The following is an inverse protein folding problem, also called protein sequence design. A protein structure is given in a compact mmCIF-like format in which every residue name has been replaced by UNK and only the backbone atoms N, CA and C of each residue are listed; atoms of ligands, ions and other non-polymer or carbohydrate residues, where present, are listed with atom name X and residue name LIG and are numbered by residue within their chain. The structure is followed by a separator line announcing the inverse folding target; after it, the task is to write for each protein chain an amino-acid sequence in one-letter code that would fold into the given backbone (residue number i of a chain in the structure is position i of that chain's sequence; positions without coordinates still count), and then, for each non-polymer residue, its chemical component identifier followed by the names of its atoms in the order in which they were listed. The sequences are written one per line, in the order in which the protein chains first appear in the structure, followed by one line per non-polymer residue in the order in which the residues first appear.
data_IF_075563043966
#
_entry.id   IF_075563043966
#
_cell.length_a   1.000
_cell.length_b   1.000
_cell.length_c   1.000
_cell.angle_alpha   90.00
_cell.angle_beta   90.00
_cell.angle_gamma   90.00
#
_symmetry.space_group_name_H-M   'P 1'
#
loop_
_entity.id
_entity.type
_entity.pdbx_description
1 polymer ?
#
# COMPACT_ATOMS: atom_id res chain seq x y z
N UNK A 1 -16.03 -15.59 46.09
CA UNK A 1 -15.45 -13.99 45.95
C UNK A 1 -13.87 -14.46 44.87
N UNK A 2 -13.76 -13.74 43.84
CA UNK A 2 -12.50 -13.74 43.21
C UNK A 2 -11.32 -13.06 44.01
N UNK A 3 -10.24 -13.59 43.80
CA UNK A 3 -9.02 -13.07 44.29
C UNK A 3 -8.46 -12.00 44.10
N UNK A 4 -7.76 -10.73 45.06
CA UNK A 4 -7.75 -9.72 44.84
C UNK A 4 -6.55 -9.89 43.46
N UNK A 5 -5.84 -10.59 44.08
CA UNK A 5 -4.55 -11.33 42.74
C UNK A 5 -5.14 -11.04 41.32
N UNK A 6 -6.00 -12.21 41.50
CA UNK A 6 -7.39 -12.49 40.01
C UNK A 6 -7.63 -11.45 39.05
N UNK A 7 -8.38 -10.49 39.91
CA UNK A 7 -8.53 -9.07 39.36
C UNK A 7 -7.41 -8.41 39.12
N UNK A 8 -6.62 -8.16 39.73
CA UNK A 8 -5.08 -7.52 39.18
C UNK A 8 -5.01 -7.92 37.96
N UNK A 9 -4.70 -9.20 37.97
CA UNK A 9 -4.18 -10.20 36.56
C UNK A 9 -5.48 -9.68 35.60
N UNK A 10 -6.63 -9.58 35.74
CA UNK A 10 -7.25 -9.56 34.79
C UNK A 10 -7.81 -8.09 34.04
N UNK A 11 -7.16 -6.97 35.13
CA UNK A 11 -7.17 -5.53 34.99
C UNK A 11 -6.06 -5.39 34.01
N UNK A 12 -4.86 -6.10 34.33
CA UNK A 12 -3.53 -6.11 33.57
C UNK A 12 -3.68 -6.12 32.34
N UNK A 13 -4.14 -7.87 32.18
CA UNK A 13 -4.66 -8.40 30.77
C UNK A 13 -5.42 -7.72 29.86
N UNK A 14 -6.95 -7.00 30.52
CA UNK A 14 -7.65 -6.14 29.92
C UNK A 14 -6.93 -4.76 28.85
N UNK A 15 -6.16 -3.76 30.09
CA UNK A 15 -5.83 -2.97 29.70
C UNK A 15 -4.34 -3.25 28.93
N UNK A 16 -3.87 -4.60 28.53
CA UNK A 16 -3.00 -4.61 27.12
C UNK A 16 -2.87 -4.34 26.04
N UNK A 17 -4.02 -4.36 26.12
CA UNK A 17 -4.72 -3.98 24.88
C UNK A 17 -4.61 -2.37 24.23
N UNK A 18 -4.11 -1.39 25.37
CA UNK A 18 -4.49 0.07 25.03
C UNK A 18 -2.32 0.07 24.37
N UNK A 19 -2.06 -1.26 24.26
CA UNK A 19 -0.65 -1.29 23.59
C UNK A 19 -0.76 -1.29 22.03
N UNK A 20 -2.04 -1.08 21.50
CA UNK A 20 -2.06 -1.26 20.26
C UNK A 20 -2.35 -0.05 19.66
N UNK A 21 -2.73 1.35 20.90
CA UNK A 21 -3.14 2.81 20.19
C UNK A 21 -1.56 2.94 19.89
N UNK A 22 -0.58 2.26 20.07
CA UNK A 22 1.03 2.94 19.54
C UNK A 22 1.15 2.64 18.60
N UNK A 23 0.52 1.20 18.22
CA UNK A 23 0.54 0.85 16.92
C UNK A 23 -0.16 1.47 15.70
N UNK A 24 -1.52 1.85 16.04
CA UNK A 24 -2.28 2.92 15.10
C UNK A 24 -1.74 3.66 15.01
N UNK A 25 -1.46 4.78 16.22
CA UNK A 25 -0.67 5.90 16.13
C UNK A 25 0.45 6.08 15.10
N UNK A 26 1.55 5.44 15.45
CA UNK A 26 2.63 5.24 14.41
C UNK A 26 1.96 4.91 12.41
N UNK A 27 1.05 3.74 12.38
CA UNK A 27 1.05 3.79 11.23
C UNK A 27 -0.27 4.70 10.55
N UNK A 28 -1.02 5.50 11.42
CA UNK A 28 -1.61 6.73 11.24
C UNK A 28 -0.20 7.86 10.73
N UNK A 29 0.33 8.12 11.38
CA UNK A 29 1.69 9.01 11.39
C UNK A 29 2.71 8.43 10.12
N UNK A 30 2.65 7.22 9.35
CA UNK A 30 3.76 6.96 8.32
C UNK A 30 2.68 7.08 7.34
N UNK A 31 1.02 6.95 7.36
CA UNK A 31 0.42 6.55 6.33
C UNK A 31 0.72 8.35 5.89
N UNK A 32 0.27 9.49 7.15
CA UNK A 32 0.41 10.70 6.76
C UNK A 32 1.68 11.15 6.26
N UNK A 33 2.94 10.85 6.51
CA UNK A 33 3.99 11.06 5.90
C UNK A 33 4.22 10.41 4.24
N UNK A 34 3.84 9.48 4.36
CA UNK A 34 3.65 9.03 2.40
C UNK A 34 2.84 9.62 2.35
N UNK A 35 1.51 9.99 2.56
CA UNK A 35 0.67 10.77 1.25
C UNK A 35 1.10 12.56 1.00
N UNK A 36 2.06 12.96 2.24
CA UNK A 36 2.89 13.94 1.81
C UNK A 36 3.95 13.94 0.84
N UNK A 37 4.90 12.98 1.11
CA UNK A 37 5.33 12.66 0.29
C UNK A 37 5.45 12.50 -1.35
N UNK A 38 4.13 11.27 -1.70
CA UNK A 38 3.37 11.05 -2.60
C UNK A 38 2.95 12.47 -3.29
N UNK A 39 2.12 13.40 -2.55
CA UNK A 39 1.83 14.11 -3.07
C UNK A 39 2.88 15.52 -3.19
N UNK A 40 4.19 15.78 -2.70
CA UNK A 40 5.10 16.70 -2.86
C UNK A 40 5.75 15.93 -4.22
N UNK A 41 6.09 14.69 -4.25
CA UNK A 41 6.81 14.32 -5.91
C UNK A 41 5.41 14.46 -6.91
N UNK A 42 4.52 14.31 -6.44
CA UNK A 42 3.23 14.73 -7.88
C UNK A 42 3.20 15.86 -7.75
N UNK A 43 3.91 16.83 -7.24
CA UNK A 43 3.67 18.52 -7.68
C UNK A 43 5.02 18.47 -8.39
N UNK A 44 5.94 18.07 -8.05
CA UNK A 44 7.26 18.14 -8.78
C UNK A 44 7.54 18.05 -10.05
N UNK A 45 6.69 16.25 -10.48
CA UNK A 45 6.57 15.80 -11.58
C UNK A 45 5.59 16.29 -12.38
N UNK A 46 4.62 17.30 -12.46
CA UNK A 46 3.85 17.92 -12.97
C UNK A 46 4.46 19.12 -13.49
N UNK A 47 5.20 19.65 -12.44
CA UNK A 47 5.91 21.32 -13.07
C UNK A 47 6.84 20.66 -14.11
N UNK A 48 8.15 19.71 -14.20
CA UNK A 48 8.69 19.23 -15.22
C UNK A 48 8.48 18.83 -16.31
N UNK A 49 7.21 18.57 -16.65
CA UNK A 49 5.89 18.33 -17.35
C UNK A 49 5.92 19.06 -18.41
N UNK A 50 5.62 20.87 -17.91
CA UNK A 50 5.41 21.75 -18.23
C UNK A 50 6.63 22.35 -19.55
N UNK A 51 7.64 21.27 -19.50
CA UNK A 51 9.04 21.92 -20.49
C UNK A 51 9.03 20.82 -21.45
N UNK A 52 7.97 19.74 -21.21
CA UNK A 52 7.88 18.52 -22.36
C UNK A 52 7.41 18.99 -23.49
N UNK A 53 6.43 19.91 -23.56
CA UNK A 53 5.97 20.80 -24.68
C UNK A 53 6.72 21.95 -25.25
N UNK A 54 8.12 21.90 -25.19
CA UNK A 54 8.99 22.76 -26.12
C UNK A 54 9.33 22.41 -27.40
N UNK A 55 8.74 22.74 -28.36
CA UNK A 55 9.09 22.23 -29.85
C UNK A 55 10.38 22.90 -30.21
N UNK A 56 11.12 23.20 -29.75
CA UNK A 56 12.69 23.32 -30.05
C UNK A 56 13.51 21.88 -29.45
N UNK A 57 12.75 20.74 -28.37
CA UNK A 57 13.54 19.57 -27.78
C UNK A 57 13.97 18.80 -28.78
N UNK A 58 15.02 18.09 -29.04
CA UNK A 58 15.67 17.40 -29.93
C UNK A 58 14.69 15.47 -29.46
N UNK A 59 14.70 15.40 -30.27
CA UNK A 59 13.58 13.93 -30.28
C UNK A 59 14.24 12.31 -29.45
N UNK A 60 15.80 12.55 -29.33
CA UNK A 60 16.00 11.53 -28.45
C UNK A 60 16.20 12.30 -26.54
N UNK A 61 16.12 13.19 -26.59
CA UNK A 61 15.78 13.85 -25.18
C UNK A 61 14.55 13.92 -24.74
N UNK A 62 13.52 13.58 -25.99
CA UNK A 62 11.88 13.71 -25.60
C UNK A 62 11.47 12.12 -24.93
N UNK A 63 12.07 11.46 -25.66
CA UNK A 63 12.45 9.73 -25.11
C UNK A 63 12.45 9.63 -24.03
N UNK A 64 13.81 9.77 -23.21
CA UNK A 64 14.25 9.54 -22.54
C UNK A 64 13.49 10.47 -21.20
N UNK A 65 12.88 11.85 -21.60
CA UNK A 65 12.38 12.32 -20.64
C UNK A 65 10.72 11.68 -20.38
N UNK A 66 10.41 11.01 -22.00
CA UNK A 66 9.07 10.42 -21.83
C UNK A 66 9.10 9.11 -20.47
N UNK A 67 10.27 8.43 -20.87
CA UNK A 67 10.56 7.17 -20.09
C UNK A 67 10.60 7.34 -18.25
N UNK A 68 11.52 8.43 -17.83
CA UNK A 68 11.54 9.01 -16.92
C UNK A 68 10.18 9.59 -16.04
N UNK A 69 9.47 10.16 -17.08
CA UNK A 69 7.74 10.53 -16.49
C UNK A 69 7.30 9.38 -16.22
N UNK A 70 7.40 8.95 -16.73
CA UNK A 70 6.26 7.20 -16.52
C UNK A 70 6.84 6.37 -15.08
N UNK A 71 8.73 6.07 -14.95
CA UNK A 71 8.49 6.11 -13.85
C UNK A 71 8.48 6.42 -12.67
N UNK A 72 8.50 8.14 -12.59
CA UNK A 72 8.05 8.74 -11.48
C UNK A 72 6.42 8.60 -11.34
N UNK A 73 5.53 8.72 -12.49
CA UNK A 73 3.69 8.47 -11.99
C UNK A 73 3.95 6.87 -10.90
N UNK A 74 4.17 5.86 -12.19
CA UNK A 74 4.29 4.81 -11.23
C UNK A 74 4.66 4.38 -9.42
N UNK A 75 5.65 5.40 -9.29
CA UNK A 75 6.15 5.75 -8.26
C UNK A 75 5.17 6.43 -7.29
N UNK A 76 4.95 7.67 -7.90
CA UNK A 76 3.70 8.38 -7.15
C UNK A 76 2.37 7.28 -6.36
N UNK A 77 2.28 7.07 -7.52
CA UNK A 77 0.85 6.24 -7.57
C UNK A 77 0.95 4.90 -6.60
N UNK A 78 2.31 4.40 -6.31
CA UNK A 78 3.01 3.62 -5.23
C UNK A 78 3.02 4.12 -4.31
N UNK A 79 3.56 5.35 -4.03
CA UNK A 79 3.62 6.31 -2.37
C UNK A 79 1.81 5.89 -1.70
N UNK A 80 0.95 6.50 -2.81
CA UNK A 80 -0.29 7.01 -2.88
C UNK A 80 -1.32 5.76 -2.16
N UNK A 81 -0.84 4.46 -3.06
CA UNK A 81 -1.44 3.09 -2.42
C UNK A 81 -1.15 2.88 -0.86
N UNK A 82 0.46 2.63 -0.54
CA UNK A 82 1.00 2.39 0.28
C UNK A 82 0.95 3.14 1.46
N UNK A 83 0.58 4.39 1.35
CA UNK A 83 -0.10 5.69 2.20
C UNK A 83 -1.85 5.08 2.79
N UNK A 84 -2.54 4.43 1.77
CA UNK A 84 -4.09 3.99 1.61
C UNK A 84 -4.16 3.04 2.64
N UNK A 85 -2.53 1.78 2.18
CA UNK A 85 -2.69 0.62 3.19
C UNK A 85 -1.99 0.74 4.64
N UNK A 86 -1.89 1.92 5.14
CA UNK A 86 -0.97 2.01 6.12
C UNK A 86 -2.25 2.89 6.91
N UNK A 87 -2.30 3.99 6.11
CA UNK A 87 -4.51 4.46 6.91
C UNK A 87 -5.33 3.28 6.91
N UNK A 88 -5.80 2.41 5.89
CA UNK A 88 -6.40 1.20 6.34
C UNK A 88 -6.51 0.15 7.33
N UNK A 89 -4.89 0.27 7.78
CA UNK A 89 -4.12 -1.14 8.83
C UNK A 89 -4.52 0.09 9.73
N UNK A 90 -4.23 1.25 10.05
CA UNK A 90 -4.15 1.86 11.41
C UNK A 90 -5.38 2.04 11.51
N UNK A 91 -6.48 2.74 11.11
CA UNK A 91 -7.93 2.04 11.04
C UNK A 91 -8.40 0.73 11.70
N UNK A 92 -8.37 -0.43 11.13
CA UNK A 92 -8.58 -1.53 10.95
C UNK A 92 -7.61 -2.08 12.72
N UNK A 93 -6.65 -1.88 12.53
CA UNK A 93 -6.29 -2.36 14.59
C UNK A 93 -6.72 -1.22 15.52
N UNK A 94 -7.69 -0.24 14.77
CA UNK A 94 -8.52 0.22 16.08
C UNK A 94 -9.55 -0.12 16.45
N UNK A 95 -10.41 -0.45 15.24
CA UNK A 95 -11.35 -1.07 15.47
C UNK A 95 -11.99 -2.48 16.19
N UNK A 96 -10.34 -3.20 15.62
CA UNK A 96 -10.78 -4.68 16.19
C UNK A 96 -10.62 -4.85 17.46
N UNK A 97 -9.42 -3.95 18.16
CA UNK A 97 -8.83 -4.05 19.41
C UNK A 97 -9.50 -3.37 20.51
N UNK A 98 -9.70 -1.89 19.72
CA UNK A 98 -9.99 -0.78 21.03
C UNK A 98 -11.76 -0.50 20.61
N UNK A 99 -12.43 0.07 19.85
CA UNK A 99 -13.83 0.11 20.15
C UNK A 99 -13.98 0.27 18.67
N UNK A 100 -15.39 0.52 17.80
CA UNK A 100 -16.21 0.68 16.46
C UNK A 100 -15.86 2.08 16.37
N UNK A 101 -15.70 2.66 15.59
CA UNK A 101 -15.78 3.90 15.01
C UNK A 101 -17.41 4.64 14.82
N UNK A 102 -17.57 5.08 15.82
CA UNK A 102 -19.18 5.86 15.77
C UNK A 102 -19.60 6.89 14.54
N UNK A 103 -18.55 7.11 14.18
CA UNK A 103 -18.82 7.99 13.07
C UNK A 103 -19.05 7.99 11.71
N UNK A 104 -18.43 6.14 11.77
CA UNK A 104 -18.92 5.02 10.46
C UNK A 104 -20.02 4.80 10.31
N UNK A 105 -20.74 4.76 11.06
CA UNK A 105 -21.85 4.26 11.54
C UNK A 105 -23.51 5.35 10.81
N UNK A 106 -22.76 6.71 10.89
CA UNK A 106 -24.09 7.37 10.40
C UNK A 106 -24.43 7.91 8.98
N UNK A 107 -23.38 7.18 8.35
CA UNK A 107 -23.35 7.27 7.00
C UNK A 107 -23.91 6.07 6.06
N UNK A 108 -24.82 5.68 5.36
CA UNK A 108 -24.97 4.84 4.86
C UNK A 108 -24.51 4.15 3.72
N UNK A 109 -23.23 5.09 3.83
CA UNK A 109 -22.59 4.64 2.10
C UNK A 109 -21.30 4.27 3.04
N UNK A 110 -21.03 4.51 4.00
CA UNK A 110 -19.84 4.16 4.58
C UNK A 110 -19.89 2.78 5.55
N UNK A 111 -20.75 2.11 4.80
CA UNK A 111 -20.35 0.60 5.95
C UNK A 111 -19.70 -0.44 5.08
N UNK A 112 -19.21 -0.41 4.05
CA UNK A 112 -18.70 -1.50 3.03
C UNK A 112 -17.53 -1.34 2.56
N UNK A 113 -16.95 0.21 3.03
CA UNK A 113 -15.39 0.22 2.56
C UNK A 113 -14.34 0.65 3.95
N UNK A 114 -15.18 0.32 5.07
CA UNK A 114 -14.10 0.22 5.95
C UNK A 114 -14.88 -0.99 7.18
N UNK A 115 -15.59 -2.07 7.04
CA UNK A 115 -16.14 -2.92 7.72
C UNK A 115 -15.35 -4.53 7.63
N UNK A 116 -13.71 -3.83 8.03
CA UNK A 116 -13.17 -5.12 7.98
C UNK A 116 -13.28 -6.11 9.66
N UNK A 117 -14.27 -6.93 9.44
CA UNK A 117 -14.90 -7.84 10.49
C UNK A 117 -14.06 -8.83 11.06
N UNK A 118 -12.68 -9.14 10.54
CA UNK A 118 -11.36 -9.75 11.15
C UNK A 118 -10.11 -9.16 11.11
N UNK A 119 -8.90 -9.80 11.64
CA UNK A 119 -7.50 -9.76 11.57
C UNK A 119 -7.14 -10.56 10.27
N UNK A 120 -7.77 -11.39 9.63
CA UNK A 120 -8.25 -12.30 8.44
C UNK A 120 -8.52 -11.98 7.01
N UNK A 121 -9.51 -10.79 7.17
CA UNK A 121 -9.22 -9.62 6.34
C UNK A 121 -8.65 -8.93 6.36
N UNK A 122 -8.17 -8.19 7.41
CA UNK A 122 -7.42 -6.93 7.45
C UNK A 122 -5.82 -7.74 6.35
N UNK A 123 -5.38 -8.54 7.20
CA UNK A 123 -4.33 -9.82 6.12
C UNK A 123 -4.48 -9.99 5.31
N UNK A 124 -5.67 -10.69 4.65
CA UNK A 124 -5.87 -10.46 3.43
C UNK A 124 -6.02 -9.22 2.20
N UNK A 125 -6.59 -7.87 2.86
CA UNK A 125 -6.49 -6.89 2.20
C UNK A 125 -4.91 -6.53 2.02
N UNK A 126 -4.29 -6.29 3.11
CA UNK A 126 -2.93 -5.87 3.23
C UNK A 126 -2.01 -6.61 2.17
N UNK A 127 -2.32 -7.79 2.38
CA UNK A 127 -1.26 -8.73 1.82
C UNK A 127 -1.22 -8.78 0.22
N UNK A 128 -2.55 -8.52 -0.52
CA UNK A 128 -3.13 -8.33 -1.85
C UNK A 128 -2.30 -6.53 -2.50
N UNK A 129 -2.13 -5.56 -1.30
CA UNK A 129 -1.44 -4.38 -1.36
C UNK A 129 -0.13 -4.52 -1.57
N UNK A 130 0.38 -5.36 -0.77
CA UNK A 130 1.73 -5.55 -0.50
C UNK A 130 2.15 -6.23 -1.89
N UNK A 131 1.03 -7.03 -2.50
CA UNK A 131 1.76 -7.83 -4.07
C UNK A 131 1.28 -6.97 -4.89
N UNK A 132 0.51 -6.12 -5.22
CA UNK A 132 0.59 -4.65 -5.72
C UNK A 132 1.42 -4.02 -6.08
N UNK A 133 2.59 -3.48 -4.79
CA UNK A 133 3.47 -2.41 -4.46
C UNK A 133 4.95 -3.36 -4.97
N UNK A 134 4.95 -4.76 -4.93
CA UNK A 134 5.69 -5.48 -5.42
C UNK A 134 5.92 -5.49 -6.99
N UNK A 135 4.57 -5.61 -7.66
CA UNK A 135 4.34 -5.56 -9.30
C UNK A 135 5.04 -3.69 -9.33
N UNK A 136 4.86 -3.25 -8.74
CA UNK A 136 4.73 -1.69 -9.57
C UNK A 136 6.88 -1.76 -9.43
N UNK A 137 7.10 -2.02 -8.05
CA UNK A 137 8.17 -2.01 -7.94
C UNK A 137 9.17 -2.53 -8.35
N UNK A 138 8.62 -3.44 -9.06
CA UNK A 138 9.13 -4.53 -10.20
C UNK A 138 9.36 -4.20 -11.61
N UNK A 139 8.17 -3.68 -11.90
CA UNK A 139 8.11 -2.71 -13.24
C UNK A 139 9.11 -1.88 -13.33
N UNK A 140 8.92 -0.75 -12.18
CA UNK A 140 10.25 0.17 -12.47
C UNK A 140 11.08 0.17 -11.99
N UNK A 141 11.82 -1.37 -11.85
CA UNK A 141 12.87 -1.73 -12.09
C UNK A 141 13.71 -1.80 -13.02
N UNK A 142 12.48 -2.97 -14.08
CA UNK A 142 13.02 -3.13 -14.88
C UNK A 142 12.64 -2.36 -16.25
N UNK A 143 11.70 -1.08 -16.27
CA UNK A 143 11.88 -0.23 -17.19
C UNK A 143 13.09 0.69 -16.99
N UNK A 144 13.82 0.36 -15.81
CA UNK A 144 14.94 1.56 -15.28
C UNK A 144 16.05 0.59 -16.10
N UNK A 145 16.39 -0.11 -16.50
CA UNK A 145 17.45 -1.67 -16.11
C UNK A 145 17.76 -1.45 -18.02
N UNK A 146 19.43 -1.37 -18.02
CA UNK A 146 19.52 -1.67 -19.15
C UNK A 146 20.29 -2.81 -19.79
N UNK A 147 19.82 -3.51 -20.59
CA UNK A 147 19.41 -4.48 -21.89
C UNK A 147 21.01 -4.81 -22.10
N UNK A 148 22.09 -5.36 -21.49
CA UNK A 148 23.52 -5.39 -21.98
C UNK A 148 23.36 -7.09 -22.33
N UNK A 149 22.98 -8.03 -22.26
CA UNK A 149 22.95 -9.65 -22.46
C UNK A 149 21.85 -10.04 -22.71
N UNK A 150 21.30 -11.40 -23.87
CA UNK A 150 19.82 -11.84 -23.73
C UNK A 150 19.61 -12.79 -22.73
N UNK A 151 20.36 -12.99 -21.80
CA UNK A 151 20.29 -13.49 -20.77
C UNK A 151 19.33 -12.77 -19.38
N UNK A 152 19.44 -11.08 -19.74
CA UNK A 152 18.91 -10.11 -18.87
C UNK A 152 17.10 -10.34 -19.45
N UNK A 153 17.00 -10.12 -20.34
CA UNK A 153 15.88 -10.48 -21.14
C UNK A 153 14.96 -11.66 -20.91
N UNK A 154 16.00 -12.85 -20.51
CA UNK A 154 15.50 -14.33 -19.77
C UNK A 154 14.94 -13.96 -18.28
N UNK A 155 15.51 -13.36 -17.77
CA UNK A 155 15.63 -13.13 -16.47
C UNK A 155 14.17 -12.37 -16.21
N UNK A 156 14.46 -11.13 -17.05
CA UNK A 156 12.78 -10.38 -17.12
C UNK A 156 12.00 -10.95 -17.46
N UNK A 157 11.86 -11.65 -18.84
CA UNK A 157 10.94 -12.60 -18.50
C UNK A 157 10.32 -13.77 -17.64
N UNK A 158 11.30 -14.01 -16.82
CA UNK A 158 11.05 -14.94 -15.81
C UNK A 158 10.35 -14.51 -14.94
N UNK A 159 10.81 -13.06 -14.38
CA UNK A 159 10.49 -11.96 -13.33
C UNK A 159 9.08 -11.87 -13.39
N UNK A 160 8.21 -11.69 -14.58
CA UNK A 160 6.74 -11.25 -15.00
C UNK A 160 6.20 -12.85 -15.13
N UNK A 161 6.61 -13.97 -15.17
CA UNK A 161 6.00 -15.20 -15.44
C UNK A 161 5.53 -15.13 -13.99
N UNK A 162 6.71 -14.85 -13.13
CA UNK A 162 6.82 -15.14 -11.15
C UNK A 162 6.16 -14.49 -10.72
N UNK A 163 5.19 -13.11 -11.48
CA UNK A 163 4.68 -12.07 -10.78
C UNK A 163 3.43 -12.81 -11.18
N UNK A 164 2.82 -12.73 -12.51
CA UNK A 164 1.55 -13.62 -12.86
C UNK A 164 1.14 -14.41 -12.25
N UNK A 165 2.18 -15.75 -11.73
CA UNK A 165 1.84 -16.73 -11.12
C UNK A 165 1.45 -16.30 -9.63
N UNK A 166 2.02 -15.32 -9.34
CA UNK A 166 1.67 -14.88 -8.31
C UNK A 166 0.29 -14.21 -7.41
N UNK A 167 -0.06 -14.29 -9.02
CA UNK A 167 -1.28 -12.84 -8.71
C UNK A 167 -2.53 -13.90 -9.40
N UNK A 168 -1.85 -14.97 -10.01
CA UNK A 168 -3.01 -16.40 -10.26
C UNK A 168 -3.04 -17.02 -8.99
N UNK A 169 -2.01 -17.31 -7.84
CA UNK A 169 -2.23 -17.85 -6.64
C UNK A 169 -3.07 -17.36 -5.97
N UNK A 170 -2.58 -16.16 -5.82
CA UNK A 170 -3.99 -14.87 -5.03
C UNK A 170 -5.00 -15.19 -5.16
N UNK A 171 -5.68 -15.11 -6.55
CA UNK A 171 -7.12 -14.77 -7.18
C UNK A 171 -7.73 -16.59 -6.86
N UNK A 172 -7.04 -17.55 -7.03
CA UNK A 172 -7.57 -19.09 -6.55
C UNK A 172 -7.66 -18.97 -4.79
N UNK A 173 -6.73 -18.67 -4.36
CA UNK A 173 -7.15 -18.44 -2.84
C UNK A 173 -8.04 -17.91 -2.06
N UNK A 174 -8.72 -17.02 -2.72
CA UNK A 174 -9.80 -15.46 -2.61
C UNK A 174 -11.11 -16.82 -3.23
N UNK A 175 -10.59 -17.63 -4.22
CA UNK A 175 -12.20 -18.53 -4.62
C UNK A 175 -12.36 -19.65 -3.52
N UNK A 176 -12.60 -19.67 -2.65
CA UNK A 176 -13.36 -20.62 -1.66
C UNK A 176 -15.20 -20.25 -1.97
N UNK A 177 -15.55 -21.49 -2.66
CA UNK A 177 -16.76 -21.22 -2.22
C UNK A 177 -17.71 -21.13 -0.71
N UNK A 178 -18.66 -20.05 -1.41
CA UNK A 178 -19.44 -20.39 -0.30
C UNK A 178 -20.52 -21.78 0.31
#
# INVERSE_FOLDING_TARGET
MANPLERLFENFLWSSRLVVITAVLSSLLAALAMFYMATVDAIYMVSHLVHYADPAMDPGVRSELHATTVTHIVEIVDGYLLATVLLIFALGLYELFISKINAAEGDQNSSNILLIKSLDDLKARLAKVILMILIVKFFEYTVSMEFSTPLDLLYMAGGIALIGLSLYLSHVGDAEPH
#
